data_IF_965221040216
#
_entry.id   IF_965221040216
#
_cell.length_a   1.000
_cell.length_b   1.000
_cell.length_c   1.000
_cell.angle_alpha   90.00
_cell.angle_beta   90.00
_cell.angle_gamma   90.00
#
_symmetry.space_group_name_H-M   'P 1'
#
loop_
_entity.id
_entity.type
_entity.pdbx_description
1 polymer ?
#
# COMPACT_ATOMS: atom_id res chain seq x y z
N UNK A 1 -17.19 15.35 14.36
CA UNK A 1 -16.14 14.91 15.18
C UNK A 1 -15.41 13.99 14.28
N UNK A 2 -13.90 14.42 14.28
CA UNK A 2 -13.16 14.01 13.55
C UNK A 2 -13.00 12.36 13.87
N UNK A 3 -13.13 11.22 13.05
CA UNK A 3 -12.54 9.98 12.95
C UNK A 3 -11.60 9.96 11.96
N UNK A 4 -10.02 9.50 12.56
CA UNK A 4 -8.94 9.03 12.05
C UNK A 4 -9.06 7.44 11.55
N UNK A 5 -9.24 7.78 10.09
CA UNK A 5 -9.21 6.47 9.58
C UNK A 5 -7.64 6.29 8.91
N UNK A 6 -7.00 4.68 9.32
CA UNK A 6 -6.10 4.22 8.70
C UNK A 6 -5.96 3.81 7.24
N UNK A 7 -4.91 4.13 6.68
CA UNK A 7 -5.33 3.89 5.55
C UNK A 7 -3.73 3.78 4.44
N UNK A 8 -3.60 2.28 3.60
CA UNK A 8 -3.18 1.93 3.07
C UNK A 8 -3.13 1.94 1.76
N UNK A 9 -1.52 1.47 0.77
CA UNK A 9 -1.08 1.21 -0.39
C UNK A 9 -1.55 0.31 -0.97
N UNK A 10 -1.55 -0.40 -2.10
CA UNK A 10 -1.87 -1.65 -2.92
C UNK A 10 -1.16 -0.98 -4.07
N UNK A 11 -0.37 -1.89 -4.63
CA UNK A 11 0.34 -1.53 -5.66
C UNK A 11 0.17 -2.77 -6.87
N UNK A 12 -0.67 -2.44 -7.52
CA UNK A 12 -1.98 -3.19 -8.64
C UNK A 12 -1.08 -3.11 -10.56
N UNK A 13 -0.65 -4.37 -10.64
CA UNK A 13 -0.24 -4.37 -12.38
C UNK A 13 -0.98 -4.94 -12.79
N UNK A 14 -1.29 -4.19 -14.32
CA UNK A 14 -2.33 -4.37 -15.31
C UNK A 14 -1.71 -4.75 -16.11
N UNK A 15 -2.97 -5.58 -17.18
CA UNK A 15 -2.60 -6.25 -18.60
C UNK A 15 -2.22 -4.64 -19.65
N UNK A 16 -3.37 -4.11 -19.24
CA UNK A 16 -3.55 -2.81 -19.93
C UNK A 16 -3.78 -1.72 -19.31
N UNK A 17 -3.54 -0.68 -20.09
CA UNK A 17 -3.35 0.88 -18.75
C UNK A 17 -5.06 1.25 -19.21
N UNK A 18 -5.87 0.96 -20.22
CA UNK A 18 -7.19 0.98 -20.85
C UNK A 18 -7.96 0.38 -19.20
N UNK A 19 -7.50 -0.17 -18.27
CA UNK A 19 -8.33 -0.72 -17.24
C UNK A 19 -8.19 0.25 -16.08
N UNK A 20 -7.18 1.05 -15.94
CA UNK A 20 -6.80 1.76 -14.78
C UNK A 20 -8.24 2.42 -13.78
N UNK A 21 -8.94 2.96 -15.04
CA UNK A 21 -9.86 3.59 -14.55
C UNK A 21 -10.99 3.44 -13.72
N UNK A 22 -10.98 1.49 -14.00
CA UNK A 22 -12.26 1.01 -13.39
C UNK A 22 -11.89 0.74 -11.50
N UNK A 23 -10.30 0.99 -11.46
CA UNK A 23 -9.82 0.97 -9.66
C UNK A 23 -9.93 2.21 -9.22
N UNK A 24 -10.28 3.24 -9.67
CA UNK A 24 -11.18 4.44 -9.13
C UNK A 24 -12.47 4.45 -8.66
N UNK A 25 -13.29 3.26 -9.10
CA UNK A 25 -14.72 2.73 -8.11
C UNK A 25 -14.24 1.64 -6.64
N UNK A 26 -12.23 1.72 -6.23
CA UNK A 26 -12.19 1.07 -5.06
C UNK A 26 -11.71 2.00 -4.20
N UNK A 27 -10.84 2.88 -4.75
CA UNK A 27 -9.91 3.62 -3.84
C UNK A 27 -9.50 4.86 -4.98
N UNK A 28 -8.35 5.45 -4.38
CA UNK A 28 -7.61 6.67 -4.63
C UNK A 28 -6.59 6.38 -5.38
N UNK A 29 -6.88 6.60 -6.49
CA UNK A 29 -4.88 6.20 -7.45
C UNK A 29 -4.11 7.12 -6.88
N UNK A 30 -3.20 6.97 -6.12
CA UNK A 30 -2.10 8.15 -6.14
C UNK A 30 -0.93 7.91 -7.05
N UNK A 31 -0.96 7.16 -7.84
CA UNK A 31 0.27 7.15 -9.13
C UNK A 31 -0.35 5.43 -10.02
N UNK A 32 0.17 6.31 -11.47
CA UNK A 32 0.18 5.37 -12.36
C UNK A 32 1.79 5.52 -13.13
N UNK A 33 2.11 4.17 -13.07
CA UNK A 33 3.20 4.01 -14.32
C UNK A 33 2.34 3.48 -15.54
N UNK A 34 2.61 4.26 -16.70
CA UNK A 34 1.61 4.21 -18.01
C UNK A 34 2.88 3.22 -18.94
N UNK A 35 4.24 3.29 -18.14
CA UNK A 35 5.18 2.74 -19.11
C UNK A 35 5.42 1.21 -18.35
N UNK A 36 5.12 0.67 -16.81
CA UNK A 36 5.52 -0.03 -16.16
C UNK A 36 4.01 -0.85 -15.94
N UNK A 37 3.12 -0.05 -16.40
CA UNK A 37 1.66 -0.63 -16.39
C UNK A 37 1.11 -1.50 -14.82
N UNK A 38 1.45 -0.33 -13.96
CA UNK A 38 1.44 -0.33 -12.44
C UNK A 38 0.80 0.89 -12.12
N UNK A 39 -0.86 0.79 -11.34
CA UNK A 39 -0.45 1.98 -9.94
C UNK A 39 -0.23 1.88 -8.64
N UNK A 40 -0.65 2.60 -7.99
CA UNK A 40 -0.84 2.51 -6.33
C UNK A 40 -2.18 3.06 -5.99
N UNK A 41 -2.75 2.07 -5.89
CA UNK A 41 -3.98 2.61 -5.15
C UNK A 41 -4.18 2.70 -3.42
N UNK A 42 -5.21 3.93 -2.81
CA UNK A 42 -4.78 3.90 -1.87
C UNK A 42 -6.23 4.14 -1.15
N UNK A 43 -5.99 3.45 -0.23
CA UNK A 43 -7.41 2.81 0.42
C UNK A 43 -7.65 2.37 2.28
N UNK A 44 -8.83 2.16 2.73
CA UNK A 44 -9.34 2.19 3.90
C UNK A 44 -8.24 0.78 4.44
N UNK A 45 -7.31 1.29 5.42
CA UNK A 45 -6.19 -0.08 5.86
C UNK A 45 -7.43 -1.56 6.14
N UNK A 46 -8.84 -1.14 6.69
CA UNK A 46 -9.92 -2.52 7.06
C UNK A 46 -10.28 -3.38 5.59
N UNK A 47 -9.73 -2.08 4.65
CA UNK A 47 -10.50 -3.28 3.05
C UNK A 47 -9.84 -3.92 2.57
N UNK A 48 -8.24 -3.66 2.67
CA UNK A 48 -6.86 -4.62 2.30
C UNK A 48 -7.61 -5.73 1.98
N UNK A 49 -7.75 -6.63 3.10
CA UNK A 49 -7.44 -7.73 2.68
C UNK A 49 -8.92 -8.08 1.83
N UNK A 50 -10.47 -7.78 1.38
CA UNK A 50 -10.92 -8.25 1.18
C UNK A 50 -10.85 -7.75 -0.79
N UNK A 51 -10.33 -6.82 -0.95
CA UNK A 51 -9.84 -5.95 -1.59
C UNK A 51 -8.42 -6.28 -2.71
N UNK A 52 -7.81 -7.20 -1.99
CA UNK A 52 -6.69 -8.04 -2.48
C UNK A 52 -7.59 -9.60 -3.09
N UNK A 53 -8.31 -10.31 -2.28
CA UNK A 53 -9.42 -11.17 -2.66
C UNK A 53 -9.96 -10.81 -3.71
N UNK A 54 -11.00 -9.99 -4.31
CA UNK A 54 -11.42 -9.33 -4.95
C UNK A 54 -10.68 -9.08 -6.25
N UNK A 55 -9.75 -8.05 -6.39
CA UNK A 55 -8.71 -7.70 -7.38
C UNK A 55 -7.90 -8.94 -8.01
N UNK A 56 -7.60 -9.28 -7.15
CA UNK A 56 -7.05 -11.15 -7.55
C UNK A 56 -7.58 -11.89 -8.53
N UNK A 57 -8.70 -11.94 -8.49
CA UNK A 57 -9.65 -12.90 -9.31
C UNK A 57 -10.33 -11.38 -10.81
N UNK A 58 -9.94 -10.05 -10.60
CA UNK A 58 -10.21 -9.89 -11.84
C UNK A 58 -9.22 -9.73 -13.42
N UNK A 59 -9.99 -10.11 -14.23
CA UNK A 59 -9.27 -10.10 -15.64
C UNK A 59 -8.35 -9.89 -16.55
N UNK A 60 -8.51 -8.35 -15.89
CA UNK A 60 -7.91 -7.39 -16.22
C UNK A 60 -6.76 -6.60 -15.43
N UNK A 61 -6.25 -7.74 -14.33
CA UNK A 61 -5.39 -7.66 -13.35
C UNK A 61 -4.23 -8.64 -13.26
N UNK A 62 -2.78 -8.74 -13.42
CA UNK A 62 -2.06 -9.10 -13.36
C UNK A 62 -1.44 -9.40 -12.22
N UNK A 63 -1.40 -8.76 -11.45
CA UNK A 63 -0.83 -8.97 -9.62
C UNK A 63 -1.29 -7.65 -8.88
N UNK A 64 -1.51 -8.18 -7.70
CA UNK A 64 -1.74 -7.31 -6.46
C UNK A 64 -0.89 -7.66 -5.56
N UNK A 65 -0.48 -6.34 -4.60
CA UNK A 65 1.07 -6.43 -3.71
C UNK A 65 0.45 -5.38 -3.01
N UNK A 66 0.93 -5.53 -1.77
CA UNK A 66 0.61 -4.51 -0.66
C UNK A 66 1.64 -3.55 -0.41
N UNK A 67 1.62 -2.18 -0.20
CA UNK A 67 2.57 -1.45 -0.01
C UNK A 67 3.23 -1.24 0.93
N UNK A 68 4.62 -1.43 1.75
CA UNK A 68 5.21 -1.99 2.48
C UNK A 68 5.87 -0.85 3.38
N UNK A 69 5.12 0.67 2.58
CA UNK A 69 5.59 1.72 3.37
C UNK A 69 5.28 1.85 4.73
N UNK A 70 4.52 1.70 5.18
CA UNK A 70 4.02 1.69 6.72
C UNK A 70 4.57 0.95 7.20
N UNK A 71 5.69 -0.24 6.98
CA UNK A 71 6.62 -0.56 7.68
C UNK A 71 7.74 0.08 7.88
N UNK A 72 8.00 1.11 7.16
CA UNK A 72 9.26 1.73 7.05
C UNK A 72 9.22 2.73 8.44
N UNK A 73 10.15 2.32 9.67
CA UNK A 73 11.03 2.87 10.59
C UNK A 73 10.68 4.56 10.32
N UNK A 74 10.02 5.43 10.65
CA UNK A 74 9.97 6.71 10.14
C UNK A 74 10.23 7.44 11.84
N UNK A 75 11.28 7.31 11.75
CA UNK A 75 11.93 8.68 12.99
C UNK A 75 12.18 9.85 12.83
N UNK A 76 11.48 10.58 11.93
CA UNK A 76 11.64 12.03 11.21
C UNK A 76 12.71 12.57 12.52
N UNK A 77 12.18 12.58 13.75
CA UNK A 77 13.17 13.03 14.73
C UNK A 77 14.24 13.24 14.80
N UNK A 78 15.13 12.00 14.45
CA UNK A 78 16.29 11.48 14.58
C UNK A 78 17.16 11.72 16.11
N UNK A 79 16.57 10.59 16.67
CA UNK A 79 18.20 9.62 17.69
C UNK A 79 18.09 10.81 18.92
N UNK A 80 17.10 11.89 19.01
CA UNK A 80 16.99 12.87 20.30
C UNK A 80 16.65 12.05 21.41
N UNK A 81 16.16 10.84 21.95
CA UNK A 81 16.39 10.29 22.65
C UNK A 81 16.70 8.78 22.35
N UNK A 82 17.40 8.04 21.73
CA UNK A 82 17.64 6.65 21.28
C UNK A 82 19.08 6.38 22.75
N UNK A 83 18.46 5.60 23.84
CA UNK A 83 19.08 4.93 24.56
C UNK A 83 19.54 3.82 24.00
N UNK A 84 20.81 3.72 23.50
CA UNK A 84 20.62 1.93 22.80
C UNK A 84 20.44 1.65 23.64
N UNK A 85 19.49 0.84 22.99
CA UNK A 85 18.97 -1.34 23.43
C UNK A 85 20.07 -2.01 22.83
N UNK A 86 21.28 -2.16 23.69
CA UNK A 86 22.53 -2.95 23.92
C UNK A 86 21.17 -4.11 23.93
N UNK A 87 22.17 -5.31 22.30
CA UNK A 87 21.59 -5.91 21.68
C UNK A 87 21.85 -6.71 23.33
N UNK A 88 20.68 -7.56 23.87
CA UNK A 88 20.49 -8.12 24.93
C UNK A 88 21.06 -9.63 24.01
N UNK A 89 21.77 -10.22 23.31
CA UNK A 89 22.22 -11.39 22.65
C UNK A 89 22.24 -12.15 23.96
N UNK A 90 20.92 -13.00 24.18
CA UNK A 90 20.78 -14.13 25.38
C UNK A 90 21.58 -15.48 24.88
N UNK A 91 22.86 -15.66 25.35
CA UNK A 91 23.34 -16.85 24.94
C UNK A 91 23.51 -16.97 26.75
#
# INVERSE_FOLDING_TARGET
MFEKVNRSGLIIYLYYNRDAKKLQDYGDITYHSKKHRYLQLYVPTQEVEQLIGHLSKEKFIKKVRVCHIQELETPFVGNLYREENVIIEKV
#
